data_IF_330981052497
#
_entry.id   IF_330981052497
#
_cell.length_a   1.000
_cell.length_b   1.000
_cell.length_c   1.000
_cell.angle_alpha   90.00
_cell.angle_beta   90.00
_cell.angle_gamma   90.00
#
_symmetry.space_group_name_H-M   'P 1'
#
loop_
_entity.id
_entity.type
_entity.pdbx_description
1 polymer ?
#
# COMPACT_ATOMS: atom_id res chain seq x y z
N UNK A 1 13.50 2.25 5.85
CA UNK A 1 13.93 1.28 7.19
C UNK A 1 14.74 0.86 6.55
N UNK A 2 15.42 -0.09 7.22
CA UNK A 2 16.25 -1.38 7.41
C UNK A 2 15.76 -1.84 5.96
N UNK A 3 14.21 -2.65 5.70
CA UNK A 3 13.86 -3.42 4.44
C UNK A 3 14.07 -2.58 3.23
N UNK A 4 14.04 -1.82 3.53
CA UNK A 4 14.26 -0.85 2.12
C UNK A 4 15.66 -0.61 1.60
N UNK A 5 16.32 -0.43 3.02
CA UNK A 5 17.78 -0.24 2.48
C UNK A 5 18.43 -1.83 2.22
N UNK A 6 17.97 -2.53 2.39
CA UNK A 6 17.98 -4.59 2.09
C UNK A 6 17.45 -4.46 0.76
N UNK A 7 16.94 -3.90 0.21
CA UNK A 7 16.30 -4.47 -1.05
C UNK A 7 15.01 -4.82 -0.87
N UNK A 8 14.60 -5.12 0.52
CA UNK A 8 13.28 -5.63 0.72
C UNK A 8 12.06 -4.84 0.94
N UNK A 9 10.80 -6.23 0.12
CA UNK A 9 9.27 -5.47 0.12
C UNK A 9 9.38 -5.20 1.82
N UNK A 10 8.16 -4.53 1.99
CA UNK A 10 7.32 -4.16 3.41
C UNK A 10 6.35 -4.54 3.41
N UNK A 11 5.76 -5.17 3.97
CA UNK A 11 4.29 -5.52 4.20
C UNK A 11 3.51 -4.81 5.56
N UNK A 12 2.77 -4.01 5.47
CA UNK A 12 2.08 -3.43 6.10
C UNK A 12 0.27 -3.95 6.64
N UNK A 13 0.12 -4.71 7.61
CA UNK A 13 -0.60 -5.41 8.20
C UNK A 13 -1.81 -3.76 9.01
N UNK A 14 -2.71 -3.37 8.33
CA UNK A 14 -3.53 -2.75 9.09
C UNK A 14 -4.76 -2.80 9.79
N UNK A 15 -4.56 -1.82 10.79
CA UNK A 15 -5.72 -2.21 12.29
C UNK A 15 -6.90 -2.73 12.03
N UNK A 16 -7.19 -3.79 12.86
CA UNK A 16 -8.84 -4.36 12.90
C UNK A 16 -9.39 -3.77 14.07
N UNK A 17 -10.09 -3.17 14.13
CA UNK A 17 -11.12 -3.21 15.41
C UNK A 17 -12.44 -3.89 15.93
N UNK A 18 -12.23 -5.57 15.40
CA UNK A 18 -13.44 -5.99 15.69
C UNK A 18 -14.56 -5.55 16.53
N UNK A 19 -14.42 -5.28 17.65
CA UNK A 19 -15.02 -5.07 18.68
C UNK A 19 -16.05 -3.56 18.56
N UNK A 20 -15.39 -2.79 17.73
CA UNK A 20 -16.39 -1.29 16.88
C UNK A 20 -16.46 -1.66 15.48
N UNK A 21 -15.91 -2.87 14.91
CA UNK A 21 -16.57 -2.62 13.86
C UNK A 21 -15.51 -1.29 13.04
N UNK A 22 -14.78 -1.26 13.47
CA UNK A 22 -13.78 -0.41 12.74
C UNK A 22 -11.95 -0.89 12.57
N UNK A 23 -12.20 -0.55 11.39
CA UNK A 23 -10.74 -1.00 10.41
C UNK A 23 -10.22 0.26 9.97
N UNK A 24 -8.77 0.07 10.12
CA UNK A 24 -8.27 1.22 9.46
C UNK A 24 -8.16 0.90 7.74
N UNK A 25 -8.28 1.95 6.98
CA UNK A 25 -8.34 1.72 5.75
C UNK A 25 -6.66 2.19 4.62
N UNK A 26 -6.87 1.30 3.83
CA UNK A 26 -5.22 1.70 3.11
C UNK A 26 -5.32 2.99 2.88
N UNK A 27 -6.48 3.92 2.59
CA UNK A 27 -5.87 5.38 2.23
C UNK A 27 -5.86 6.22 3.70
N UNK A 28 -6.39 5.77 4.86
CA UNK A 28 -6.02 5.90 5.75
C UNK A 28 -4.78 6.26 6.08
N UNK A 29 -4.05 4.78 6.32
CA UNK A 29 -2.77 4.00 6.22
C UNK A 29 -1.73 4.79 5.53
N UNK A 30 -2.05 4.70 4.20
CA UNK A 30 -1.04 6.04 3.46
C UNK A 30 -0.64 7.54 3.88
N UNK A 31 -2.24 8.00 4.43
CA UNK A 31 -2.01 9.38 4.68
C UNK A 31 -1.25 9.38 6.54
N UNK A 32 -0.93 8.46 6.87
CA UNK A 32 -0.56 7.91 8.14
C UNK A 32 1.20 8.19 8.32
N UNK A 33 1.40 7.07 7.00
CA UNK A 33 2.62 6.92 6.23
C UNK A 33 3.60 8.34 5.80
N UNK A 34 2.69 9.59 5.14
CA UNK A 34 2.90 10.37 4.78
C UNK A 34 3.21 11.54 5.77
N UNK A 35 2.47 11.55 6.65
CA UNK A 35 2.53 12.15 7.99
C UNK A 35 3.67 11.74 8.78
N UNK A 36 3.83 10.95 8.64
CA UNK A 36 5.11 10.15 9.45
C UNK A 36 6.27 10.56 8.82
N UNK A 37 6.77 10.43 7.72
CA UNK A 37 7.56 11.25 6.46
C UNK A 37 7.40 12.73 6.69
N UNK A 38 6.47 13.89 6.51
CA UNK A 38 6.72 14.74 7.36
C UNK A 38 7.40 15.26 8.47
N UNK A 39 7.06 14.15 9.54
CA UNK A 39 7.81 14.81 11.05
C UNK A 39 9.37 14.03 10.73
N UNK A 40 9.28 12.62 10.50
CA UNK A 40 10.68 12.28 10.36
C UNK A 40 11.72 12.51 9.43
N UNK A 41 11.34 12.80 8.63
CA UNK A 41 12.17 13.25 7.10
C UNK A 41 13.39 12.36 6.72
N UNK A 42 12.83 11.16 6.67
CA UNK A 42 13.64 9.80 6.53
C UNK A 42 13.95 10.14 4.92
N UNK A 43 13.03 10.35 4.03
CA UNK A 43 12.67 10.68 2.68
C UNK A 43 12.08 9.16 1.96
N UNK A 44 11.69 8.31 3.39
CA UNK A 44 11.71 6.88 2.37
C UNK A 44 9.94 7.04 1.76
N UNK A 45 9.08 7.77 2.20
CA UNK A 45 8.06 7.82 1.24
C UNK A 45 7.95 9.01 1.02
N UNK A 46 6.93 9.20 -0.07
CA UNK A 46 6.28 10.35 -1.16
C UNK A 46 5.23 10.19 -1.61
N UNK A 47 4.22 11.24 -1.90
CA UNK A 47 3.05 11.08 -3.03
C UNK A 47 3.57 10.04 -4.10
N UNK A 48 4.88 10.40 -4.62
CA UNK A 48 5.33 9.55 -5.74
C UNK A 48 5.78 7.71 -5.24
N UNK A 49 6.06 7.47 -3.55
CA UNK A 49 6.40 5.99 -3.91
C UNK A 49 5.10 5.25 -4.72
N UNK A 50 5.24 4.08 -5.23
CA UNK A 50 4.73 3.28 -5.53
C UNK A 50 4.04 2.17 -4.47
N UNK A 51 3.19 1.65 -4.21
CA UNK A 51 2.61 0.44 -3.49
C UNK A 51 1.62 -0.14 -4.18
N UNK A 52 1.33 -1.39 -3.12
CA UNK A 52 0.56 -2.64 -3.40
C UNK A 52 -0.61 -2.61 -2.72
N UNK A 53 -2.03 -1.99 -2.81
CA UNK A 53 -3.12 -2.59 -2.21
C UNK A 53 -3.52 -3.99 -2.42
N UNK A 54 -3.59 -4.54 -1.30
CA UNK A 54 -4.49 -5.84 -1.32
C UNK A 54 -5.58 -5.59 -0.28
N UNK A 55 -7.26 -6.14 -1.04
CA UNK A 55 -8.32 -5.81 -0.10
C UNK A 55 -8.87 -7.16 -0.01
N UNK A 56 -9.57 -7.70 0.86
CA UNK A 56 -10.39 -9.13 1.20
C UNK A 56 -9.70 -10.29 0.15
N UNK A 57 -8.50 -10.18 0.11
CA UNK A 57 -7.61 -11.44 -0.31
C UNK A 57 -8.27 -12.52 -0.12
N UNK A 58 -8.78 -13.56 -0.84
CA UNK A 58 -9.55 -14.83 -1.09
C UNK A 58 -10.53 -14.75 -0.86
N UNK A 59 -11.41 -13.53 -1.01
CA UNK A 59 -13.28 -13.82 -1.22
C UNK A 59 -13.49 -13.58 -2.46
N UNK A 60 -14.16 -13.67 -3.13
CA UNK A 60 -15.25 -13.01 -4.34
C UNK A 60 -15.02 -11.46 -4.88
N UNK A 61 -14.54 -10.93 -3.59
CA UNK A 61 -14.48 -9.55 -3.81
C UNK A 61 -13.05 -9.29 -3.77
N UNK A 62 -12.10 -9.68 -3.66
CA UNK A 62 -10.84 -9.53 -3.81
C UNK A 62 -10.44 -8.73 -5.10
N UNK A 63 -9.54 -7.38 -4.30
CA UNK A 63 -9.17 -6.18 -4.97
C UNK A 63 -7.69 -6.52 -4.79
N UNK A 64 -6.56 -5.71 -5.92
CA UNK A 64 -5.52 -5.67 -6.09
C UNK A 64 -5.38 -4.97 -7.31
N UNK A 65 -4.34 -3.57 -5.93
CA UNK A 65 -4.17 -2.16 -6.79
C UNK A 65 -2.29 -1.76 -7.05
N UNK A 66 -1.87 -1.31 -7.85
CA UNK A 66 -0.98 -0.62 -7.87
C UNK A 66 -0.68 0.57 -8.40
N UNK A 67 0.23 1.36 -7.70
CA UNK A 67 0.10 2.96 -8.18
C UNK A 67 0.61 3.36 -6.77
N UNK A 68 1.04 4.77 -7.07
CA UNK A 68 1.33 5.83 -6.20
C UNK A 68 0.76 5.76 -4.90
N UNK A 69 1.43 6.44 -3.92
CA UNK A 69 0.41 6.53 -3.07
C UNK A 69 -0.71 7.76 -3.44
N UNK A 70 -0.23 8.85 -4.22
CA UNK A 70 -1.62 10.24 -4.40
C UNK A 70 -2.20 9.70 -5.26
N UNK A 71 -2.19 8.36 -6.07
CA UNK A 71 -3.27 8.15 -7.00
C UNK A 71 -4.06 7.11 -6.34
N UNK A 72 -3.32 6.41 -5.66
CA UNK A 72 -4.27 5.44 -4.37
C UNK A 72 -5.08 6.06 -3.34
N UNK A 73 -4.44 7.43 -2.73
CA UNK A 73 -5.26 7.99 -2.03
C UNK A 73 -7.00 8.01 -2.05
N UNK A 74 -6.96 8.53 -3.46
CA UNK A 74 -8.07 9.28 -4.20
C UNK A 74 -9.30 8.01 -4.33
N UNK A 75 -8.69 6.63 -3.90
CA UNK A 75 -9.64 5.98 -4.68
C UNK A 75 -10.58 5.60 -3.60
N UNK A 76 -12.04 5.04 -3.69
CA UNK A 76 -12.74 4.26 -2.95
C UNK A 76 -12.51 3.24 -1.76
N UNK A 77 -12.99 3.02 -0.88
CA UNK A 77 -12.97 2.27 0.37
C UNK A 77 -13.49 0.58 -0.41
N UNK A 78 -12.60 -0.46 -0.56
CA UNK A 78 -13.30 -1.85 -1.32
C UNK A 78 -13.88 -2.58 -0.62
N UNK A 79 -13.24 -3.01 0.34
CA UNK A 79 -13.66 -4.18 1.25
C UNK A 79 -12.47 -4.27 2.07
N UNK A 80 -12.75 -5.25 3.12
CA UNK A 80 -11.69 -5.05 4.35
C UNK A 80 -11.81 -6.78 4.81
N UNK A 81 -10.45 -7.54 5.40
CA UNK A 81 -9.65 -6.68 5.59
C UNK A 81 -8.63 -5.95 4.55
N UNK A 82 -7.60 -5.20 4.56
CA UNK A 82 -6.74 -4.23 4.17
C UNK A 82 -5.48 -4.87 4.41
N UNK A 83 -4.41 -4.51 3.42
CA UNK A 83 -2.74 -4.83 3.38
C UNK A 83 -2.47 -3.91 2.62
N UNK A 84 -0.82 -3.16 2.81
CA UNK A 84 -0.38 -2.11 2.09
C UNK A 84 1.20 -2.63 2.04
N UNK A 85 1.66 -2.96 0.96
CA UNK A 85 3.02 -3.45 0.21
C UNK A 85 3.73 -2.05 -0.28
N UNK A 86 4.96 -1.76 0.77
CA UNK A 86 5.77 -1.01 -0.50
C UNK A 86 6.42 -2.27 -0.71
N UNK A 87 6.85 -2.07 -2.07
CA UNK A 87 7.70 -2.48 -2.74
C UNK A 87 9.35 -2.33 -2.75
N UNK A 88 10.40 -3.14 -2.37
CA UNK A 88 11.45 -2.51 -2.55
C UNK A 88 11.68 -1.33 -3.92
N UNK A 89 13.08 -0.11 -3.70
CA UNK A 89 13.24 0.01 -4.84
C UNK A 89 13.92 -0.48 -6.33
N UNK A 90 14.17 -1.98 -5.92
CA UNK A 90 14.59 -2.43 -7.21
C UNK A 90 13.24 -3.59 -7.52
N UNK A 91 12.67 -3.67 -8.11
CA UNK A 91 11.57 -4.76 -8.46
C UNK A 91 11.98 -5.78 -9.62
N UNK A 92 12.22 -6.98 -9.47
CA UNK A 92 12.48 -8.00 -10.59
C UNK A 92 11.25 -7.84 -12.07
N UNK A 93 12.25 -7.95 -13.27
CA UNK A 93 11.14 -7.75 -14.13
C UNK A 93 9.50 -8.19 -14.59
N UNK A 94 9.84 -9.68 -13.60
CA UNK A 94 8.85 -10.49 -13.66
C UNK A 94 7.90 -9.93 -12.79
N UNK A 95 7.77 -8.80 -11.42
CA UNK A 95 7.48 -8.54 -10.88
C UNK A 95 6.86 -7.21 -11.23
N UNK A 96 7.55 -6.59 -12.04
CA UNK A 96 7.01 -5.57 -12.63
C UNK A 96 5.69 -6.09 -13.95
N UNK A 97 6.36 -6.64 -14.61
CA UNK A 97 5.32 -7.53 -15.69
C UNK A 97 3.83 -7.95 -14.78
N UNK A 98 3.80 -8.53 -13.83
CA UNK A 98 2.31 -8.81 -12.29
C UNK A 98 1.88 -7.39 -12.13
N UNK A 99 2.96 -6.90 -11.47
CA UNK A 99 2.02 -5.57 -11.02
C UNK A 99 1.47 -4.84 -12.00
N UNK A 100 2.19 -4.73 -13.23
CA UNK A 100 1.35 -4.14 -14.37
C UNK A 100 -0.19 -4.45 -14.57
N UNK A 101 -0.31 -5.71 -14.13
CA UNK A 101 -1.96 -5.55 -14.16
C UNK A 101 -3.11 -5.51 -13.02
N UNK A 102 -2.39 -4.93 -12.75
CA UNK A 102 -2.84 -4.17 -11.53
C UNK A 102 -3.03 -2.76 -11.33
N UNK A 103 -2.39 -1.76 -12.33
CA UNK A 103 -2.21 -0.49 -12.12
C UNK A 103 -3.25 0.25 -12.14
N UNK A 104 -3.54 1.53 -11.56
CA UNK A 104 -4.58 2.61 -11.47
C UNK A 104 -4.35 3.94 -11.99
N UNK A 105 -5.33 4.03 -12.88
CA UNK A 105 -4.49 5.39 -14.21
C UNK A 105 -3.93 4.71 -15.27
N UNK A 106 -4.52 4.12 -16.42
CA UNK A 106 -3.74 4.69 -17.53
C UNK A 106 -3.66 6.42 -17.75
#
# INVERSE_FOLDING_TARGET
GSNLSSGLHTLFLLDLDTSSSKYLSFSEALSYLFLCEQTLKKGYISKETKVVVCCALGSEHSKIYFGTIDQLSSLPLQSSPQSVIVPSTTLHFMEEEVLSLYKVGE
#
